data_IF_723228095888
#
_entry.id   IF_723228095888
#
_cell.length_a   1.000
_cell.length_b   1.000
_cell.length_c   1.000
_cell.angle_alpha   90.00
_cell.angle_beta   90.00
_cell.angle_gamma   90.00
#
_symmetry.space_group_name_H-M   'P 1'
#
loop_
_entity.id
_entity.type
_entity.pdbx_description
1 polymer ?
#
# COMPACT_ATOMS: atom_id res chain seq x y z
N UNK A 1 -1.24 -8.64 24.94
CA UNK A 1 0.13 -7.58 23.78
C UNK A 1 -1.09 -6.96 22.43
N UNK A 2 -0.86 -5.54 22.35
CA UNK A 2 -1.28 -4.97 21.54
C UNK A 2 -0.72 -5.10 19.56
N UNK A 3 -1.10 -5.67 18.82
CA UNK A 3 -0.28 -6.29 17.80
C UNK A 3 -0.49 -4.77 16.63
N UNK A 4 0.23 -4.54 16.34
CA UNK A 4 0.64 -3.52 15.31
C UNK A 4 1.57 -3.67 13.64
N UNK A 5 0.74 -3.82 13.05
CA UNK A 5 0.93 -4.06 11.16
C UNK A 5 1.59 -2.65 10.54
N UNK A 6 2.95 -2.22 10.12
CA UNK A 6 2.85 -1.32 9.03
C UNK A 6 2.11 -2.03 7.47
N UNK A 7 1.59 -1.28 6.59
CA UNK A 7 0.84 -1.66 5.61
C UNK A 7 0.89 -0.61 4.65
N UNK A 8 2.05 -1.24 3.59
CA UNK A 8 1.77 -0.04 2.28
C UNK A 8 0.58 -0.06 1.25
N UNK A 9 0.12 1.30 0.98
CA UNK A 9 -1.11 1.50 0.01
C UNK A 9 -0.90 1.66 -1.11
N UNK A 10 -0.99 1.02 -2.34
CA UNK A 10 0.22 1.54 -3.41
C UNK A 10 -0.97 1.12 -4.65
N UNK A 11 -0.42 2.02 -6.01
CA UNK A 11 -1.87 1.47 -7.32
C UNK A 11 -1.50 3.09 -7.81
N UNK A 12 -1.78 3.38 -8.87
CA UNK A 12 -1.70 4.27 -9.75
C UNK A 12 -2.49 5.38 -9.08
N UNK A 13 -1.87 6.90 -9.63
CA UNK A 13 -2.36 8.21 -9.63
C UNK A 13 -3.96 7.70 -9.83
N UNK A 14 -5.08 8.70 -8.92
CA UNK A 14 -6.43 8.45 -8.81
C UNK A 14 -6.97 7.53 -8.80
N UNK A 15 -6.40 6.50 -8.41
CA UNK A 15 -6.77 4.82 -8.43
C UNK A 15 -7.74 4.74 -6.92
N UNK A 16 -7.51 5.99 -6.05
CA UNK A 16 -8.65 5.89 -5.01
C UNK A 16 -7.69 5.76 -3.53
N UNK A 17 -6.45 5.34 -3.70
CA UNK A 17 -5.83 5.67 -2.53
C UNK A 17 -6.35 5.60 -1.48
N UNK A 18 -5.98 7.22 -1.21
CA UNK A 18 -6.31 8.20 -0.12
C UNK A 18 -7.85 8.06 0.38
N UNK A 19 -8.82 8.05 -0.77
CA UNK A 19 -9.93 7.62 -0.02
C UNK A 19 -10.07 6.34 0.46
N UNK A 20 -9.86 5.29 -0.03
CA UNK A 20 -9.25 4.12 0.65
C UNK A 20 -9.24 4.21 2.59
N UNK A 21 -8.22 5.08 2.50
CA UNK A 21 -7.61 5.30 3.69
C UNK A 21 -8.34 6.29 4.65
N UNK A 22 -9.13 6.98 3.82
CA UNK A 22 -10.01 8.19 4.66
C UNK A 22 -11.51 7.56 4.99
N UNK A 23 -12.01 6.34 4.01
CA UNK A 23 -12.96 5.11 4.28
C UNK A 23 -12.77 4.09 5.73
N UNK A 24 -11.71 4.23 5.49
CA UNK A 24 -10.75 3.09 6.84
C UNK A 24 -10.97 3.90 8.32
N UNK A 25 -10.94 5.61 8.49
CA UNK A 25 -11.07 6.46 9.03
C UNK A 25 -12.05 6.27 9.54
N UNK A 26 -12.98 5.81 9.15
CA UNK A 26 -14.59 6.44 9.29
C UNK A 26 -15.09 7.62 8.97
N UNK A 27 -14.30 8.47 7.89
CA UNK A 27 -14.33 9.76 7.13
C UNK A 27 -15.13 9.27 5.97
N UNK A 28 -16.52 9.66 5.74
CA UNK A 28 -17.19 9.76 4.67
C UNK A 28 -17.91 10.97 4.10
N UNK A 29 -16.96 11.72 4.48
CA UNK A 29 -18.07 13.23 4.23
C UNK A 29 -16.25 13.88 3.39
N UNK A 30 -15.18 13.75 3.87
CA UNK A 30 -13.94 14.19 2.84
C UNK A 30 -13.87 13.52 1.81
N UNK A 31 -13.49 14.59 0.67
CA UNK A 31 -12.92 14.32 -0.62
C UNK A 31 -11.42 14.59 -0.21
N UNK A 32 -10.59 13.34 -1.19
CA UNK A 32 -9.35 13.57 -0.87
C UNK A 32 -8.88 14.79 -1.61
N UNK A 33 -7.64 15.28 -1.44
CA UNK A 33 -6.72 16.10 -1.99
C UNK A 33 -6.64 15.99 -3.46
N UNK A 34 -6.51 16.46 -4.34
CA UNK A 34 -6.23 16.33 -5.52
C UNK A 34 -4.34 16.67 -6.09
N UNK A 35 -4.20 15.02 -6.22
CA UNK A 35 -3.06 14.64 -6.33
C UNK A 35 -2.38 14.38 -5.22
N UNK A 36 -1.14 13.42 -5.12
CA UNK A 36 -0.09 13.30 -4.19
C UNK A 36 1.50 13.35 -4.16
N UNK A 37 2.03 14.10 -4.20
CA UNK A 37 3.92 14.48 -4.31
C UNK A 37 4.25 13.73 -3.06
N UNK A 38 4.61 12.33 -2.50
CA UNK A 38 5.38 11.96 -1.61
C UNK A 38 4.47 11.07 -1.05
N UNK A 39 4.61 11.16 0.86
CA UNK A 39 4.23 9.59 1.55
C UNK A 39 3.27 10.45 2.69
N UNK A 40 2.41 9.99 3.46
CA UNK A 40 2.33 10.05 4.69
C UNK A 40 1.66 8.70 5.29
N UNK A 41 1.84 8.75 6.78
CA UNK A 41 1.58 7.82 7.43
C UNK A 41 0.21 7.60 8.05
N UNK A 42 -0.96 7.23 8.15
CA UNK A 42 -1.70 6.83 9.24
C UNK A 42 -2.26 5.54 9.80
N UNK A 43 -2.48 5.72 11.36
CA UNK A 43 -3.01 4.82 11.78
C UNK A 43 -4.49 4.93 12.03
N UNK A 44 -4.75 3.36 11.79
CA UNK A 44 -6.03 2.94 12.35
C UNK A 44 -6.36 2.12 13.15
N UNK A 45 -7.22 2.18 14.32
CA UNK A 45 -7.24 1.33 15.16
C UNK A 45 -8.59 0.39 14.65
N UNK A 46 -8.25 -1.29 14.90
CA UNK A 46 -9.42 -2.01 14.28
C UNK A 46 -9.80 -2.72 15.66
N UNK A 47 -11.00 -2.61 16.06
CA UNK A 47 -11.39 -3.50 17.57
C UNK A 47 -12.45 -4.27 16.96
N UNK A 48 -12.88 -5.48 17.58
CA UNK A 48 -14.04 -6.41 17.27
C UNK A 48 -15.62 -5.39 17.59
N UNK A 49 -15.30 -4.68 18.25
CA UNK A 49 -16.75 -3.32 18.40
C UNK A 49 -16.65 -2.34 17.36
N UNK A 50 -15.75 -2.02 16.90
CA UNK A 50 -15.52 -1.14 15.74
C UNK A 50 -16.24 -1.35 14.72
N UNK A 51 -17.27 -0.60 14.44
CA UNK A 51 -17.98 -0.40 13.58
C UNK A 51 -17.20 0.20 12.29
N UNK A 52 -16.77 0.06 11.07
CA UNK A 52 -16.65 0.76 9.94
C UNK A 52 -18.01 1.74 9.54
N UNK A 53 -18.08 2.88 9.01
CA UNK A 53 -19.55 3.35 8.42
C UNK A 53 -20.28 2.78 8.51
N UNK A 54 -21.67 2.80 9.06
CA UNK A 54 -22.81 1.89 9.18
C UNK A 54 -23.26 0.57 10.08
N UNK A 55 -22.36 0.28 10.95
CA UNK A 55 -22.77 -0.35 12.39
C UNK A 55 -22.14 -2.41 11.61
N UNK A 56 -21.74 -1.93 10.51
CA UNK A 56 -20.87 -3.52 10.09
C UNK A 56 -19.77 -3.74 11.12
N UNK A 57 -20.08 -4.88 11.94
CA UNK A 57 -18.83 -5.89 12.68
C UNK A 57 -17.68 -6.13 11.97
N UNK A 58 -16.39 -5.67 12.75
CA UNK A 58 -14.93 -6.21 11.87
C UNK A 58 -15.16 -7.99 13.05
N UNK A 59 -14.95 -8.76 12.36
CA UNK A 59 -14.84 -10.12 12.85
C UNK A 59 -13.40 -10.57 13.41
N UNK A 60 -12.25 -9.27 13.58
CA UNK A 60 -11.14 -9.53 14.37
C UNK A 60 -11.47 -9.50 15.68
N UNK A 61 -10.67 -10.57 16.45
CA UNK A 61 -11.09 -11.71 17.19
C UNK A 61 -9.97 -10.90 18.25
N UNK A 62 -9.34 -9.73 18.23
CA UNK A 62 -8.33 -8.84 19.34
C UNK A 62 -8.03 -7.21 18.57
N UNK A 63 -8.14 -6.67 19.38
CA UNK A 63 -7.34 -5.05 18.59
C UNK A 63 -6.01 -5.49 18.21
N UNK A 64 -6.25 -4.62 16.72
CA UNK A 64 -5.17 -4.30 15.99
C UNK A 64 -4.89 -3.13 15.42
N UNK A 65 -3.84 -3.16 15.13
CA UNK A 65 -3.25 -1.25 14.73
C UNK A 65 -2.99 -1.54 13.61
N UNK A 66 -3.06 -0.66 12.89
CA UNK A 66 -3.01 -0.70 10.77
C UNK A 66 -2.40 0.91 10.88
N UNK A 67 -1.33 0.61 10.91
CA UNK A 67 -0.51 1.84 9.86
C UNK A 67 -0.02 1.78 8.50
N UNK A 68 -1.12 2.62 8.09
CA UNK A 68 -1.18 2.54 6.39
C UNK A 68 0.06 3.64 6.06
N UNK A 69 0.77 3.47 4.88
CA UNK A 69 1.80 3.76 4.40
C UNK A 69 1.07 4.57 3.11
N UNK A 70 0.66 5.93 3.18
CA UNK A 70 -0.17 6.55 1.70
C UNK A 70 1.16 6.93 0.87
N UNK A 71 1.43 6.17 0.07
CA UNK A 71 2.49 6.68 -1.36
C UNK A 71 1.73 7.20 -2.26
N UNK A 72 2.37 8.06 -2.75
CA UNK A 72 2.13 9.09 -4.23
C UNK A 72 1.92 7.64 -5.54
N UNK A 73 1.05 8.23 -6.71
CA UNK A 73 1.33 6.80 -7.33
C UNK A 73 1.26 7.77 -8.56
N UNK A 74 1.76 8.90 -8.93
CA UNK A 74 2.57 9.47 -10.11
C UNK A 74 3.87 8.73 -10.83
N UNK A 75 3.37 8.38 -11.85
CA UNK A 75 4.78 8.10 -12.68
C UNK A 75 6.28 8.24 -12.41
N UNK A 76 5.86 9.62 -12.05
CA UNK A 76 7.21 10.33 -11.60
C UNK A 76 8.07 10.16 -10.51
N UNK A 77 6.93 9.71 -9.47
CA UNK A 77 7.53 9.30 -7.90
C UNK A 77 7.18 7.51 -7.92
N UNK A 78 7.04 6.67 -8.53
CA UNK A 78 6.78 5.46 -7.81
C UNK A 78 7.77 4.41 -7.84
N UNK A 79 9.37 5.35 -8.30
CA UNK A 79 10.43 5.03 -7.93
C UNK A 79 10.96 5.24 -6.45
N UNK A 80 10.34 5.84 -5.96
CA UNK A 80 10.33 5.66 -4.33
C UNK A 80 9.44 4.35 -3.97
N UNK A 81 8.47 3.56 -4.07
CA UNK A 81 7.55 2.61 -3.15
C UNK A 81 8.77 1.88 -3.19
N UNK A 82 9.93 1.40 -3.81
CA UNK A 82 10.41 0.28 -2.39
C UNK A 82 11.41 0.85 -1.55
N UNK A 83 11.21 1.83 -1.25
CA UNK A 83 12.23 2.68 -0.09
C UNK A 83 11.36 2.67 1.35
N UNK A 84 9.88 1.67 0.94
CA UNK A 84 8.52 1.48 1.61
C UNK A 84 8.06 0.34 1.97
N UNK A 85 8.59 -0.69 1.91
CA UNK A 85 8.67 -2.59 1.14
C UNK A 85 9.16 -3.25 2.64
N UNK A 86 10.34 -2.69 3.46
CA UNK A 86 10.79 -3.12 4.10
C UNK A 86 10.34 -3.74 5.08
N UNK A 87 9.30 -2.56 5.90
CA UNK A 87 9.15 -2.23 7.46
C UNK A 87 7.70 -3.01 7.31
N UNK A 88 6.64 -2.95 6.22
CA UNK A 88 5.32 -3.53 5.93
C UNK A 88 5.21 -5.03 6.39
N UNK A 89 4.27 -5.54 6.61
CA UNK A 89 3.65 -6.47 6.69
C UNK A 89 3.10 -7.25 5.96
N UNK A 90 2.11 -6.44 5.04
CA UNK A 90 1.72 -6.15 4.12
C UNK A 90 1.22 -5.23 2.85
N UNK A 91 1.07 -5.20 1.91
CA UNK A 91 0.44 -4.58 1.12
C UNK A 91 -1.31 -4.32 0.58
N UNK A 92 -1.72 -3.42 0.38
CA UNK A 92 -2.56 -3.05 -0.33
C UNK A 92 -2.81 -2.43 -1.50
N UNK A 93 -3.00 -3.11 -2.68
CA UNK A 93 -3.04 -2.43 -4.56
C UNK A 93 -4.17 -2.41 -4.80
N UNK A 94 -4.35 -1.07 -4.85
CA UNK A 94 -5.70 -0.06 -5.62
C UNK A 94 -5.66 0.26 -6.76
N UNK A 95 -6.70 -0.46 -7.32
CA UNK A 95 -7.34 -0.26 -9.13
C UNK A 95 -8.44 0.27 -9.27
N UNK A 96 -8.14 1.36 -9.85
CA UNK A 96 -9.76 2.31 -10.92
C UNK A 96 -10.30 1.17 -11.66
N UNK A 97 -11.51 0.65 -11.71
CA UNK A 97 -11.95 -0.39 -12.55
C UNK A 97 -12.39 0.91 -13.90
N UNK A 98 -12.76 2.08 -13.80
CA UNK A 98 -12.94 2.97 -14.65
C UNK A 98 -12.35 3.60 -15.52
N UNK A 99 -10.87 2.82 -15.25
CA UNK A 99 -9.53 3.15 -16.30
C UNK A 99 -9.17 2.47 -17.01
N UNK A 100 -9.87 1.43 -17.84
CA UNK A 100 -9.17 0.07 -18.52
C UNK A 100 -7.99 0.64 -19.26
N UNK A 101 -8.20 1.96 -19.95
CA UNK A 101 -6.45 2.17 -20.45
C UNK A 101 -5.45 2.40 -19.77
N UNK A 102 -5.98 2.05 -18.22
CA UNK A 102 -4.44 1.97 -17.72
C UNK A 102 -4.14 0.95 -16.96
N UNK A 103 -4.74 -0.87 -17.31
CA UNK A 103 -4.74 -1.68 -16.84
C UNK A 103 -3.42 -2.21 -17.08
N UNK A 104 -2.55 -2.39 -17.86
CA UNK A 104 -1.17 -2.92 -18.12
C UNK A 104 -0.28 -2.40 -17.92
N UNK A 105 -0.68 -0.63 -17.74
CA UNK A 105 0.75 0.28 -16.45
C UNK A 105 -0.10 -0.48 -15.17
N UNK A 106 -1.32 -0.39 -14.67
CA UNK A 106 -1.48 -1.08 -13.10
C UNK A 106 -1.05 -1.92 -13.01
N UNK A 107 -0.98 -3.38 -13.99
CA UNK A 107 -0.41 -4.95 -14.41
C UNK A 107 0.92 -4.96 -13.84
N UNK A 108 1.66 -3.83 -14.53
CA UNK A 108 3.32 -3.90 -14.68
C UNK A 108 3.99 -3.90 -13.24
N UNK A 109 3.12 -1.87 -12.65
CA UNK A 109 3.59 -1.87 -11.81
C UNK A 109 2.71 -2.82 -9.97
N UNK A 110 2.53 -3.13 -10.57
CA UNK A 110 1.68 -4.52 -9.19
C UNK A 110 3.09 -5.55 -9.38
N UNK A 111 3.24 -5.92 -10.73
CA UNK A 111 4.16 -7.38 -10.78
C UNK A 111 5.97 -6.97 -10.06
N UNK A 112 6.13 -5.21 -10.87
CA UNK A 112 7.05 -5.23 -10.34
C UNK A 112 7.12 -5.17 -8.68
N UNK A 113 6.32 -4.48 -7.90
CA UNK A 113 5.97 -4.67 -6.58
C UNK A 113 5.99 -5.99 -5.99
N UNK A 114 5.73 -7.00 -6.47
CA UNK A 114 5.41 -8.41 -5.91
C UNK A 114 7.06 -8.90 -6.19
N UNK A 115 7.52 -8.78 -7.41
CA UNK A 115 8.89 -9.28 -7.90
C UNK A 115 9.44 -9.14 -6.62
N UNK A 116 10.12 -7.31 -6.06
CA UNK A 116 10.73 -7.17 -4.77
C UNK A 116 11.03 -8.41 -4.25
N UNK A 117 11.97 -8.26 -3.51
CA UNK A 117 12.50 -9.38 -2.62
C UNK A 117 11.96 -8.94 -1.55
N UNK A 118 11.92 -7.54 -0.86
CA UNK A 118 10.75 -7.31 0.42
C UNK A 118 9.46 -7.61 0.47
N UNK A 119 8.96 -7.61 -0.33
CA UNK A 119 7.48 -8.28 -0.90
C UNK A 119 7.51 -9.63 -0.84
N UNK A 120 8.57 -10.53 -0.98
CA UNK A 120 8.32 -11.95 -0.51
C UNK A 120 7.67 -12.45 0.72
N UNK A 121 6.64 -13.27 0.75
CA UNK A 121 5.91 -13.92 1.79
C UNK A 121 4.63 -12.62 2.48
N UNK A 122 4.73 -11.94 2.00
CA UNK A 122 3.66 -10.91 2.53
C UNK A 122 2.89 -11.33 1.60
N UNK A 123 1.59 -10.72 2.54
CA UNK A 123 0.05 -10.81 1.78
C UNK A 123 -0.40 -9.67 0.78
N UNK A 124 -0.69 -9.36 -0.05
CA UNK A 124 -1.05 -8.63 -1.15
C UNK A 124 -2.39 -8.61 -1.54
N UNK A 125 -2.99 -7.55 -0.62
CA UNK A 125 -4.86 -7.45 -0.76
C UNK A 125 -4.97 -6.46 -2.13
N UNK A 126 -5.48 -6.65 -3.03
CA UNK A 126 -5.95 -6.15 -4.30
C UNK A 126 -7.58 -5.99 -4.08
N UNK A 127 -7.96 -4.31 -4.18
CA UNK A 127 -9.18 -3.52 -4.11
C UNK A 127 -9.09 -3.03 -5.35
N UNK A 128 -10.10 -3.86 -6.16
CA UNK A 128 -10.58 -2.96 -7.56
C UNK A 128 -12.13 -2.36 -6.88
N UNK A 129 -11.51 -0.88 -7.29
CA UNK A 129 -12.42 0.63 -6.64
C UNK A 129 -13.39 0.67 -8.05
N UNK A 130 -14.65 -0.08 -8.03
CA UNK A 130 -15.60 0.54 -9.19
C UNK A 130 -16.95 1.33 -8.51
N UNK A 131 -17.21 2.37 -9.90
CA UNK A 131 -18.22 3.23 -9.00
C UNK A 131 -19.61 2.53 -9.57
N UNK A 132 -20.71 2.57 -9.00
CA UNK A 132 -22.06 2.61 -9.64
C UNK A 132 -22.22 3.23 -10.87
N UNK A 133 -21.14 4.23 -11.36
CA UNK A 133 -21.95 4.90 -12.27
C UNK A 133 -21.21 3.95 -13.78
N UNK A 134 -20.74 2.89 -13.97
CA UNK A 134 -20.50 1.84 -14.67
C UNK A 134 -22.39 1.28 -15.29
N UNK A 135 -23.02 1.03 -14.54
CA UNK A 135 -24.73 0.99 -14.83
C UNK A 135 -24.56 0.27 -15.41
N UNK A 136 -24.12 -1.33 -15.48
CA UNK A 136 -24.62 -2.60 -16.04
C UNK A 136 -24.13 -2.65 -17.57
N UNK A 137 -23.23 -1.75 -18.13
CA UNK A 137 -22.88 -1.80 -19.42
C UNK A 137 -21.18 -1.50 -19.58
N UNK A 138 -20.38 -3.10 -19.92
CA UNK A 138 -19.18 -3.36 -19.46
C UNK A 138 -18.50 -2.84 -18.49
N UNK A 139 -19.53 -4.08 -17.12
CA UNK A 139 -18.13 -3.50 -15.69
C UNK A 139 -17.71 -5.02 -15.98
N UNK A 140 -16.42 -4.67 -15.81
CA UNK A 140 -15.64 -6.25 -15.76
C UNK A 140 -15.85 -6.70 -14.74
N UNK A 141 -16.27 -8.23 -14.58
CA UNK A 141 -16.01 -8.88 -13.98
C UNK A 141 -14.67 -9.10 -13.12
N UNK A 142 -15.10 -9.68 -11.45
CA UNK A 142 -13.82 -10.28 -10.63
C UNK A 142 -12.42 -10.67 -11.47
N UNK A 143 -13.27 -11.91 -12.08
CA UNK A 143 -12.32 -12.80 -13.26
C UNK A 143 -11.96 -12.42 -14.70
N UNK A 144 -12.74 -11.38 -14.86
CA UNK A 144 -12.08 -10.92 -16.29
C UNK A 144 -10.65 -9.57 -15.86
N UNK A 145 -11.03 -9.37 -14.82
CA UNK A 145 -9.67 -8.15 -13.96
C UNK A 145 -8.33 -9.22 -13.91
N UNK A 146 -8.97 -10.49 -12.91
CA UNK A 146 -7.75 -11.08 -12.60
C UNK A 146 -7.18 -11.67 -13.45
N UNK A 147 -7.41 -11.78 -14.57
CA UNK A 147 -7.21 -12.76 -16.12
C UNK A 147 -6.30 -11.65 -16.72
N UNK A 148 -6.71 -10.32 -16.55
CA UNK A 148 -6.01 -9.15 -17.17
C UNK A 148 -4.84 -8.77 -16.76
N UNK A 149 -5.27 -9.35 -14.86
CA UNK A 149 -3.82 -8.47 -14.19
C UNK A 149 -2.87 -9.64 -14.34
N UNK A 150 -2.78 -10.85 -14.79
CA UNK A 150 -2.63 -12.18 -14.85
C UNK A 150 -2.31 -12.40 -13.24
N UNK A 151 -2.96 -12.38 -12.56
CA UNK A 151 -2.72 -12.96 -10.86
C UNK A 151 -2.53 -13.98 -10.88
N UNK A 152 -3.10 -15.16 -11.84
CA UNK A 152 -2.33 -16.41 -11.40
C UNK A 152 -1.29 -16.86 -11.91
N UNK A 153 -0.37 -15.95 -12.90
CA UNK A 153 0.58 -16.15 -12.90
C UNK A 153 1.49 -15.62 -11.96
N UNK A 154 0.88 -13.72 -12.01
CA UNK A 154 2.29 -13.33 -10.54
C UNK A 154 2.18 -14.80 -9.15
N UNK A 155 1.00 -14.98 -9.13
CA UNK A 155 1.10 -16.20 -7.82
C UNK A 155 1.98 -16.94 -8.15
N UNK A 156 2.37 -18.04 -8.97
CA UNK A 156 3.05 -18.70 -9.66
C UNK A 156 4.62 -18.36 -9.38
N UNK A 157 4.57 -17.50 -10.20
CA UNK A 157 5.69 -16.17 -10.42
C UNK A 157 6.54 -16.05 -8.82
N UNK A 158 6.59 -16.51 -7.77
CA UNK A 158 6.92 -15.64 -6.38
C UNK A 158 8.12 -16.56 -6.48
N UNK A 159 9.16 -15.61 -6.07
CA UNK A 159 10.43 -15.62 -5.67
C UNK A 159 10.99 -16.54 -4.78
N UNK A 160 10.05 -16.98 -3.78
CA UNK A 160 10.69 -18.22 -3.22
C UNK A 160 9.55 -19.60 -3.95
N UNK A 161 10.61 -20.12 -4.72
CA UNK A 161 9.50 -21.60 -5.40
C UNK A 161 8.89 -22.37 -4.12
N UNK A 162 9.13 -22.46 -2.86
CA UNK A 162 8.17 -23.31 -2.39
C UNK A 162 7.22 -22.67 -1.47
N UNK A 163 6.88 -21.05 -1.71
CA UNK A 163 5.77 -20.53 -1.40
C UNK A 163 5.01 -19.73 -2.25
N UNK A 164 3.94 -19.36 -2.56
CA UNK A 164 3.34 -18.58 -3.95
C UNK A 164 2.82 -17.65 -3.14
N UNK A 165 3.41 -16.35 -4.10
CA UNK A 165 2.68 -14.64 -4.16
C UNK A 165 1.34 -14.66 -2.97
N UNK A 166 0.79 -14.66 -1.85
CA UNK A 166 -0.19 -14.74 -1.27
C UNK A 166 -1.60 -13.22 -2.25
N UNK A 167 -1.98 -13.24 -3.20
CA UNK A 167 -2.65 -12.44 -3.65
C UNK A 167 -4.62 -12.53 -3.59
N UNK A 168 -5.10 -11.75 -2.85
CA UNK A 168 -6.78 -12.00 -2.77
C UNK A 168 -7.38 -10.53 -3.35
N UNK A 169 -8.33 -10.49 -4.23
CA UNK A 169 -9.19 -9.69 -5.10
C UNK A 169 -10.19 -9.50 -4.46
N UNK A 170 -10.43 -7.87 -4.25
CA UNK A 170 -11.66 -7.72 -3.41
C UNK A 170 -12.39 -6.36 -4.15
N UNK A 171 -13.79 -6.44 -4.83
CA UNK A 171 -14.38 -5.37 -5.10
C UNK A 171 -14.91 -3.98 -4.35
N UNK A 172 -14.91 -2.93 -4.29
CA UNK A 172 -15.44 -2.49 -2.80
C UNK A 172 -15.77 -1.17 -3.86
N UNK A 173 -17.06 -0.67 -3.95
CA UNK A 173 -17.46 0.86 -4.27
C UNK A 173 -17.47 1.59 -2.61
N UNK A 174 -16.90 2.64 -3.21
CA UNK A 174 -16.06 3.45 -1.51
C UNK A 174 -17.35 4.75 -1.81
N UNK A 175 -17.50 5.37 -3.23
CA UNK A 175 -18.77 6.53 -3.37
C UNK A 175 -20.04 6.26 -3.08
N UNK A 176 -20.56 5.22 -2.99
CA UNK A 176 -21.78 4.91 -2.79
C UNK A 176 -22.36 6.02 -1.56
N UNK A 177 -23.31 6.45 -1.70
CA UNK A 177 -24.10 7.89 -0.76
C UNK A 177 -25.24 7.64 -0.37
N UNK A 178 -26.05 6.63 -1.08
CA UNK A 178 -26.65 5.91 -0.33
C UNK A 178 -26.95 4.91 0.60
N UNK A 179 -27.63 5.00 1.92
CA UNK A 179 -27.00 4.36 3.51
C UNK A 179 -27.45 2.68 2.71
N UNK A 180 -28.44 2.48 2.00
CA UNK A 180 -28.25 0.72 1.54
C UNK A 180 -27.15 0.42 0.72
N UNK A 181 -26.92 1.20 -0.42
CA UNK A 181 -25.83 1.14 -1.18
C UNK A 181 -24.25 1.12 -0.19
N UNK A 182 -24.35 2.12 0.33
CA UNK A 182 -23.06 2.30 1.25
C UNK A 182 -22.72 1.06 2.03
N UNK A 183 -23.45 0.41 2.85
CA UNK A 183 -23.41 -0.81 3.44
C UNK A 183 -23.10 -1.64 2.16
N UNK A 184 -23.45 -1.98 1.76
CA UNK A 184 -23.00 -3.54 0.08
C UNK A 184 -21.49 -2.71 0.07
N UNK A 185 -21.17 -1.67 -0.60
CA UNK A 185 -19.83 -0.79 -1.13
C UNK A 185 -18.60 -1.42 0.55
N UNK A 186 -18.93 -1.51 1.53
CA UNK A 186 -18.40 -1.60 2.61
C UNK A 186 -18.42 -3.45 3.12
N UNK A 187 -19.37 -4.04 2.39
CA UNK A 187 -19.28 -5.89 3.03
C UNK A 187 -18.23 -6.39 2.37
N UNK A 188 -17.13 -5.72 1.40
CA UNK A 188 -16.31 -6.80 0.91
C UNK A 188 -15.19 -5.84 1.46
N UNK A 189 -15.12 -4.30 1.52
CA UNK A 189 -13.89 -4.13 2.48
C UNK A 189 -13.38 -4.83 3.35
N UNK A 190 -14.20 -4.76 4.79
CA UNK A 190 -14.34 -5.61 6.14
C UNK A 190 -13.09 -7.13 5.47
N UNK A 191 -13.66 -8.45 4.75
CA UNK A 191 -13.25 -8.97 4.50
C UNK A 191 -11.99 -9.47 4.02
N UNK A 192 -11.78 -8.58 3.22
CA UNK A 192 -10.26 -8.40 2.63
C UNK A 192 -9.12 -7.76 3.74
N UNK A 193 -9.79 -6.88 4.77
CA UNK A 193 -8.39 -6.66 5.56
C UNK A 193 -8.67 -7.57 6.71
N UNK A 194 -9.27 -8.33 6.89
CA UNK A 194 -9.60 -9.90 7.75
C UNK A 194 -8.79 -10.87 7.39
N UNK A 195 -9.05 -11.16 5.97
CA UNK A 195 -7.89 -11.59 5.43
C UNK A 195 -6.60 -11.56 5.03
N UNK A 196 -6.12 -10.49 5.22
CA UNK A 196 -4.75 -9.44 4.87
C UNK A 196 -4.47 -10.16 6.52
N UNK A 197 -5.11 -9.37 7.90
CA UNK A 197 -4.54 -9.92 9.42
C UNK A 197 -4.63 -11.32 9.53
N UNK A 198 -5.07 -12.23 8.95
CA UNK A 198 -4.84 -13.69 9.36
C UNK A 198 -3.68 -13.71 8.45
N UNK A 199 -3.70 -13.72 7.17
CA UNK A 199 -2.50 -13.36 6.22
C UNK A 199 -0.94 -13.72 7.14
N UNK A 200 -0.71 -12.32 7.88
CA UNK A 200 0.40 -11.72 8.67
C UNK A 200 0.52 -12.92 9.81
N UNK A 201 -1.05 -13.56 10.16
CA UNK A 201 -1.20 -13.98 11.72
C UNK A 201 -0.62 -15.12 11.46
N UNK A 202 -1.07 -15.77 10.36
CA UNK A 202 -0.27 -17.24 10.45
C UNK A 202 1.01 -17.62 10.02
N UNK A 203 1.28 -16.37 9.42
CA UNK A 203 3.26 -16.57 8.95
C UNK A 203 3.98 -15.45 9.91
N UNK A 204 3.23 -14.96 11.48
CA UNK A 204 4.05 -13.69 12.16
C UNK A 204 5.38 -13.66 12.46
N UNK A 205 5.96 -14.96 12.70
CA UNK A 205 6.72 -15.49 13.68
C UNK A 205 8.18 -15.15 12.27
N UNK A 206 7.79 -15.71 10.91
CA UNK A 206 8.71 -15.48 9.79
C UNK A 206 8.71 -14.46 9.49
N UNK A 207 7.71 -13.44 9.21
CA UNK A 207 7.20 -11.95 8.58
C UNK A 207 8.25 -11.30 9.38
N UNK A 208 8.01 -11.27 10.78
CA UNK A 208 8.63 -10.46 11.50
C UNK A 208 9.79 -10.66 11.42
N UNK A 209 10.55 -11.56 11.44
CA UNK A 209 12.53 -11.72 11.30
C UNK A 209 12.77 -10.86 10.15
N UNK A 210 11.78 -11.53 8.78
CA UNK A 210 12.01 -10.50 7.54
C UNK A 210 11.94 -9.17 7.53
N UNK A 211 10.85 -8.78 8.47
CA UNK A 211 10.79 -7.22 8.44
C UNK A 211 12.15 -6.39 9.11
N UNK A 212 12.07 -6.94 10.11
CA UNK A 212 13.11 -6.47 10.81
C UNK A 212 14.55 -6.70 10.42
N UNK A 213 14.54 -7.68 9.72
CA UNK A 213 16.10 -7.82 8.94
C UNK A 213 16.19 -6.65 7.94
N UNK A 214 15.12 -7.10 6.38
CA UNK A 214 15.12 -5.79 5.59
C UNK A 214 14.92 -4.15 6.15
N UNK A 215 14.42 -4.01 7.36
CA UNK A 215 14.77 -2.72 7.66
C UNK A 215 15.94 -2.32 8.41
N UNK A 216 16.50 -2.84 9.17
CA UNK A 216 17.60 -3.10 9.46
C UNK A 216 18.97 -2.76 8.49
N UNK A 217 19.11 -3.65 7.91
CA UNK A 217 19.10 -3.57 6.41
C UNK A 217 19.69 -2.21 5.14
N UNK A 218 18.01 -1.96 5.14
CA UNK A 218 17.74 -0.27 4.63
C UNK A 218 18.22 0.83 5.07
N UNK A 219 18.27 0.87 6.53
CA UNK A 219 18.55 1.84 7.39
C UNK A 219 20.06 1.93 7.05
N UNK A 220 20.70 0.47 7.45
CA UNK A 220 22.22 0.91 6.94
C UNK A 220 22.66 1.53 5.78
N UNK A 221 21.99 0.82 5.25
CA UNK A 221 22.48 1.35 3.23
C UNK A 221 21.66 2.68 3.32
N UNK A 222 21.39 3.28 3.71
CA UNK A 222 20.69 4.52 3.53
C UNK A 222 21.74 5.63 4.31
N UNK A 223 22.15 5.02 5.95
CA UNK A 223 23.15 5.89 6.55
C UNK A 223 24.73 6.10 5.68
N UNK A 224 24.68 4.67 4.86
CA UNK A 224 25.88 4.58 3.84
C UNK A 224 26.11 5.72 2.54
N UNK A 225 25.03 5.69 2.24
CA UNK A 225 24.91 6.89 0.87
C UNK A 225 24.59 8.25 1.62
N UNK A 226 24.10 8.40 2.66
CA UNK A 226 23.86 9.44 2.86
C UNK A 226 25.28 10.58 3.66
N UNK A 227 26.14 9.80 4.13
CA UNK A 227 27.83 9.34 4.60
C UNK A 227 28.86 9.76 3.28
N UNK A 228 28.21 9.13 2.18
CA UNK A 228 28.94 9.24 1.05
C UNK A 228 28.78 10.39 0.25
N UNK A 229 27.81 10.57 0.45
CA UNK A 229 26.66 12.08 -0.33
C UNK A 229 27.77 13.38 0.26
N UNK A 230 27.68 13.52 1.95
CA UNK A 230 28.39 14.23 2.78
C UNK A 230 29.94 14.37 2.30
N UNK A 231 30.55 13.22 2.01
CA UNK A 231 31.99 13.30 1.75
C UNK A 231 32.24 13.51 0.59
N UNK A 232 31.17 13.55 -0.28
CA UNK A 232 32.14 14.09 -2.17
C UNK A 232 31.27 15.71 -1.82
N UNK A 233 30.22 16.33 -0.88
CA UNK A 233 29.84 17.94 -1.10
C UNK A 233 31.17 18.24 0.15
N UNK A 234 31.87 17.13 1.18
CA UNK A 234 32.97 18.13 1.37
C UNK A 234 34.32 18.06 1.01
N UNK A 235 34.18 17.16 -0.33
CA UNK A 235 35.38 16.91 -0.98
C UNK A 235 35.67 17.91 -2.58
N UNK A 236 33.94 18.33 -2.47
CA UNK A 236 34.18 19.47 -3.58
C UNK A 236 33.53 20.85 -3.17
N UNK A 237 33.54 21.18 -1.77
CA UNK A 237 33.69 22.21 -1.46
C UNK A 237 34.62 23.21 -1.80
N UNK A 238 34.80 24.52 -2.21
CA UNK A 238 35.51 25.63 -2.38
C UNK A 238 36.61 26.15 -1.56
N UNK A 239 37.31 25.64 -1.86
CA UNK A 239 38.82 25.97 -0.87
C UNK A 239 38.16 27.63 -0.14
N UNK A 240 37.98 27.54 1.35
CA UNK A 240 37.92 28.73 2.34
C UNK A 240 38.38 30.07 1.55
N UNK A 241 37.90 30.80 1.49
CA UNK A 241 38.48 32.57 1.11
C UNK A 241 39.57 32.44 2.76
N UNK A 242 40.75 32.62 2.64
CA UNK A 242 41.66 32.51 3.14
C UNK A 242 41.14 34.28 4.00
N UNK A 243 40.48 34.71 5.10
CA UNK A 243 40.42 35.81 5.52
C UNK A 243 41.97 36.05 5.35
N UNK A 244 42.47 37.58 4.85
CA UNK A 244 43.69 37.75 4.34
C UNK A 244 44.24 38.57 5.84
N UNK A 245 44.38 39.09 6.84
CA UNK A 245 44.63 39.52 8.14
C UNK A 245 44.91 40.89 6.87
N UNK A 246 44.11 41.85 8.00
CA UNK A 246 44.38 42.92 7.58
C UNK A 246 45.05 43.51 8.65
N UNK A 247 46.59 43.77 7.48
CA UNK A 247 47.74 44.83 8.02
C UNK A 247 47.36 45.85 8.60
N UNK A 248 47.72 46.32 9.55
CA UNK A 248 47.36 47.60 10.32
C UNK A 248 47.56 49.09 9.56
#
# INVERSE_FOLDING_TARGET
>A
MKSGYCVSVLGLDDAGKTTFILRMKGDMKSKPPKAKWGFTSTTVKLTSKQYIPFCIPIPIKKEVWLTFYDIGGDAKIRSIWPNYYADVYAAIYVIDCSAPDRFEEAKKELHEMAKSPMMAGKPILMYLLCNDRLGNKGSLSVKELTNIMDISQLCMDSIEKSKPTLINVKICDLNSTSEGTVKEGYVLLIPGIDWMIRGIECNYKSLKAKVEADTKLQKERWKQEQSAKLQKLEQNAPPSSKVFPMDD
#
